data_IF_423609960530
#
_entry.id   IF_423609960530
#
_cell.length_a   1.000
_cell.length_b   1.000
_cell.length_c   1.000
_cell.angle_alpha   90.00
_cell.angle_beta   90.00
_cell.angle_gamma   90.00
#
_symmetry.space_group_name_H-M   'P 1'
#
loop_
_entity.id
_entity.type
_entity.pdbx_description
1 polymer ?
#
# COMPACT_ATOMS: atom_id res chain seq x y z
N UNK A 1 -15.65 5.27 -26.12
CA UNK A 1 -14.80 4.88 -25.33
C UNK A 1 -14.92 4.73 -23.74
N UNK A 2 -14.56 3.69 -23.17
CA UNK A 2 -15.31 3.76 -21.91
C UNK A 2 -14.19 3.52 -20.72
N UNK A 3 -15.17 4.67 -19.43
CA UNK A 3 -14.45 4.92 -18.31
C UNK A 3 -13.05 3.49 -17.35
N UNK A 4 -13.66 2.77 -18.17
CA UNK A 4 -12.50 1.68 -17.60
C UNK A 4 -11.00 1.80 -18.18
N UNK A 5 -11.11 2.08 -19.57
CA UNK A 5 -9.72 2.13 -20.05
C UNK A 5 -9.02 2.79 -19.53
N UNK A 6 -9.47 4.46 -19.52
CA UNK A 6 -9.02 6.00 -18.78
C UNK A 6 -8.72 5.09 -17.33
N UNK A 7 -9.09 4.59 -16.55
CA UNK A 7 -8.46 3.84 -15.06
C UNK A 7 -7.49 2.39 -15.27
N UNK A 8 -7.66 2.35 -16.19
CA UNK A 8 -6.26 1.14 -16.40
C UNK A 8 -5.28 1.93 -17.31
N UNK A 9 -5.54 2.90 -17.81
CA UNK A 9 -4.47 3.38 -17.90
C UNK A 9 -3.58 4.50 -17.19
N UNK A 10 -4.69 4.86 -16.30
CA UNK A 10 -4.11 5.73 -15.27
C UNK A 10 -3.23 4.54 -14.00
N UNK A 11 -3.81 3.49 -13.80
CA UNK A 11 -3.51 2.28 -13.00
C UNK A 11 -1.70 2.12 -13.87
N UNK A 12 -1.74 1.92 -15.23
CA UNK A 12 -0.74 1.49 -15.73
C UNK A 12 0.80 2.44 -16.04
N UNK A 13 0.05 3.95 -15.54
CA UNK A 13 0.82 5.28 -15.49
C UNK A 13 1.22 5.50 -14.08
N UNK A 14 0.53 4.70 -13.20
CA UNK A 14 1.08 5.27 -11.40
C UNK A 14 2.00 4.66 -11.42
N UNK A 15 2.09 2.94 -11.85
CA UNK A 15 3.19 1.93 -11.42
C UNK A 15 4.43 2.33 -11.65
N UNK A 16 4.80 3.39 -12.05
CA UNK A 16 5.85 3.96 -12.81
C UNK A 16 6.44 4.65 -12.16
N UNK A 17 5.76 5.74 -11.48
CA UNK A 17 6.28 6.64 -10.63
C UNK A 17 6.02 6.46 -9.29
N UNK A 18 6.89 7.44 -8.16
CA UNK A 18 6.69 7.15 -6.93
C UNK A 18 5.23 7.42 -6.55
N UNK A 19 4.76 7.05 -5.64
CA UNK A 19 3.17 7.62 -4.93
C UNK A 19 3.30 7.63 -3.65
N UNK A 20 2.51 8.21 -2.44
CA UNK A 20 2.03 8.29 -1.38
C UNK A 20 0.73 7.06 -1.09
N UNK A 21 1.04 6.66 -0.21
CA UNK A 21 -0.39 5.63 -0.20
C UNK A 21 -1.43 6.18 1.02
N UNK A 22 -2.03 7.29 1.23
CA UNK A 22 -2.90 7.61 2.05
C UNK A 22 -3.95 7.38 2.75
N UNK A 23 -3.81 6.52 3.74
CA UNK A 23 -5.08 5.96 4.72
C UNK A 23 -5.96 6.78 4.69
N UNK A 24 -7.40 6.51 4.50
CA UNK A 24 -8.89 7.03 5.03
C UNK A 24 -8.84 7.30 6.33
N UNK A 25 -8.31 6.38 7.25
CA UNK A 25 -8.37 6.35 8.59
C UNK A 25 -7.26 7.59 9.12
N UNK A 26 -7.37 8.38 9.28
CA UNK A 26 -7.00 9.37 10.19
C UNK A 26 -6.16 10.16 9.17
N UNK A 27 -5.91 9.88 7.99
CA UNK A 27 -5.34 10.91 7.11
C UNK A 27 -4.02 10.44 7.03
N UNK A 28 -3.11 9.33 7.23
CA UNK A 28 -1.94 9.49 7.45
C UNK A 28 -1.47 8.65 6.01
N UNK A 29 -0.19 8.78 5.82
CA UNK A 29 0.50 7.90 4.51
C UNK A 29 1.19 6.67 5.24
N UNK A 30 0.82 6.15 4.50
CA UNK A 30 1.95 4.45 4.64
C UNK A 30 3.45 5.09 4.87
N UNK A 31 4.15 4.33 5.62
CA UNK A 31 5.28 4.66 5.98
C UNK A 31 6.38 3.27 5.64
N UNK A 32 7.30 3.35 5.30
CA UNK A 32 8.62 2.28 5.65
C UNK A 32 9.91 2.45 6.32
N UNK A 33 9.72 2.73 7.21
CA UNK A 33 11.48 3.14 7.54
C UNK A 33 12.55 2.52 7.62
N UNK A 34 13.93 2.91 7.58
CA UNK A 34 14.65 1.90 7.07
C UNK A 34 15.61 0.89 7.77
N UNK A 35 14.97 0.98 9.50
CA UNK A 35 14.98 -0.33 9.78
C UNK A 35 13.55 -1.52 9.67
N UNK A 36 13.16 -1.46 8.68
CA UNK A 36 12.03 -2.32 8.49
C UNK A 36 10.52 -1.93 9.06
N UNK A 37 10.57 -1.32 10.01
CA UNK A 37 8.52 -1.15 10.60
C UNK A 37 8.47 0.02 9.72
N UNK A 38 6.88 -0.69 9.71
CA UNK A 38 5.77 -0.17 8.91
C UNK A 38 4.64 0.25 9.96
N UNK A 39 4.45 1.91 9.77
CA UNK A 39 3.49 2.58 10.40
C UNK A 39 3.20 4.19 9.43
N UNK A 40 2.58 5.06 10.12
CA UNK A 40 2.41 6.21 9.32
C UNK A 40 2.95 7.08 9.58
N UNK A 41 3.06 8.70 8.58
CA UNK A 41 2.88 9.70 9.07
C UNK A 41 2.20 10.87 8.38
N UNK A 42 2.42 12.21 8.92
CA UNK A 42 1.54 13.02 8.11
C UNK A 42 2.20 14.18 7.90
N UNK A 43 3.76 14.31 7.75
CA UNK A 43 4.73 14.96 7.39
C UNK A 43 4.69 15.13 6.35
N UNK A 44 4.46 16.32 5.95
CA UNK A 44 4.51 16.87 4.20
C UNK A 44 6.01 16.44 3.46
N UNK A 45 7.18 16.31 3.98
CA UNK A 45 8.59 15.68 3.71
C UNK A 45 9.12 14.55 3.89
N UNK A 46 8.49 13.31 4.31
CA UNK A 46 8.62 12.34 5.21
C UNK A 46 8.98 11.49 4.27
N UNK A 47 9.84 11.75 3.65
CA UNK A 47 10.59 11.25 2.22
C UNK A 47 10.66 9.03 2.48
N UNK A 48 10.27 8.87 3.56
CA UNK A 48 10.22 7.46 3.89
C UNK A 48 8.70 7.02 3.39
N UNK A 49 7.72 7.87 3.47
CA UNK A 49 6.32 7.57 2.68
C UNK A 49 6.21 7.62 1.07
N UNK A 50 7.32 7.91 0.89
CA UNK A 50 7.49 7.73 -1.13
C UNK A 50 7.26 6.21 -1.80
N UNK A 51 6.68 5.73 -1.65
CA UNK A 51 6.46 4.20 -2.23
C UNK A 51 6.46 4.39 -3.95
N UNK A 52 6.73 2.93 -4.21
CA UNK A 52 6.58 2.30 -5.60
C UNK A 52 5.21 0.97 -5.63
N UNK A 53 4.28 1.37 -6.23
CA UNK A 53 3.50 0.60 -6.55
C UNK A 53 3.41 -0.20 -7.70
N UNK A 54 4.08 -1.55 -7.95
CA UNK A 54 4.52 -2.70 -8.85
C UNK A 54 3.52 -3.27 -9.29
N UNK A 55 2.82 -3.53 -10.52
CA UNK A 55 2.51 -4.71 -10.78
C UNK A 55 2.98 -5.42 -11.07
N UNK A 56 3.16 -7.02 -10.39
CA UNK A 56 3.16 -7.92 -10.96
C UNK A 56 2.83 -8.62 -11.93
N UNK A 57 1.17 -8.98 -11.92
CA UNK A 57 0.64 -8.83 -12.99
C UNK A 57 -1.26 -8.02 -12.85
N UNK A 58 -1.66 -8.28 -13.50
CA UNK A 58 -3.34 -7.75 -13.18
C UNK A 58 -3.89 -8.25 -11.78
N UNK A 59 -4.06 -6.99 -11.14
CA UNK A 59 -5.07 -6.86 -9.82
C UNK A 59 -3.56 -7.40 -8.38
N UNK A 60 -2.38 -8.02 -8.68
CA UNK A 60 -1.87 -8.13 -8.11
C UNK A 60 0.38 -7.30 -7.94
N UNK A 61 0.03 -7.04 -6.62
CA UNK A 61 1.20 -6.01 -6.49
C UNK A 61 1.85 -5.79 -5.59
N UNK A 62 3.42 -5.55 -6.01
CA UNK A 62 4.47 -5.48 -4.65
C UNK A 62 4.71 -3.87 -4.49
N UNK A 63 4.69 -3.70 -2.99
CA UNK A 63 4.70 -2.48 -3.01
C UNK A 63 6.32 -1.67 -2.44
N UNK A 64 6.92 -1.19 -2.60
CA UNK A 64 8.18 -0.93 -2.48
C UNK A 64 8.95 0.75 -1.57
N UNK A 65 9.11 0.61 -0.72
CA UNK A 65 9.29 1.89 -0.45
C UNK A 65 10.54 2.79 -1.34
N UNK A 66 10.71 4.06 -1.89
CA UNK A 66 11.25 4.61 -2.61
C UNK A 66 12.96 4.88 -2.45
N UNK A 67 12.69 5.28 -1.38
CA UNK A 67 14.11 6.00 -0.25
C UNK A 67 14.88 4.38 -0.05
N UNK A 68 14.17 3.54 0.84
CA UNK A 68 14.39 2.68 1.68
C UNK A 68 14.78 1.65 0.90
N UNK A 69 14.12 1.50 0.33
CA UNK A 69 14.52 -0.10 -1.18
C UNK A 69 13.44 -0.91 -0.52
N UNK A 70 13.61 -1.15 0.35
CA UNK A 70 12.41 -2.20 1.38
C UNK A 70 10.89 -2.22 0.52
N UNK A 71 10.48 -3.74 0.38
CA UNK A 71 9.56 -4.41 -0.07
C UNK A 71 8.76 -4.16 1.22
N UNK A 72 7.10 -3.62 0.87
CA UNK A 72 6.13 -3.82 2.17
C UNK A 72 5.88 -5.47 2.06
N UNK A 73 5.88 -6.06 3.41
CA UNK A 73 5.66 -7.31 3.35
C UNK A 73 4.66 -8.00 4.88
N UNK A 74 3.92 -8.62 4.79
CA UNK A 74 2.68 -9.17 6.07
C UNK A 74 3.29 -10.64 6.28
N UNK A 75 3.81 -11.37 7.63
CA UNK A 75 4.12 -12.19 8.07
C UNK A 75 2.94 -13.23 8.05
N UNK A 76 3.17 -14.34 8.70
CA UNK A 76 2.23 -15.18 9.49
C UNK A 76 1.56 -15.25 10.18
N UNK A 77 1.46 -13.80 10.74
CA UNK A 77 0.82 -13.54 12.15
C UNK A 77 0.15 -12.44 12.05
N UNK A 78 0.22 -11.98 10.66
CA UNK A 78 0.04 -10.22 10.29
C UNK A 78 0.20 -8.84 10.59
N UNK A 79 1.33 -9.23 10.73
CA UNK A 79 2.44 -8.22 11.15
C UNK A 79 2.94 -7.25 10.01
N UNK A 80 2.75 -6.68 9.72
CA UNK A 80 3.44 -5.65 8.59
C UNK A 80 4.43 -5.12 8.70
N UNK A 81 5.96 -5.85 7.96
CA UNK A 81 7.54 -5.10 7.87
C UNK A 81 7.76 -4.88 6.42
N UNK A 82 8.74 -4.50 6.70
CA UNK A 82 9.90 -4.18 5.46
C UNK A 82 10.79 -4.93 5.44
N UNK A 83 11.22 -5.69 4.28
CA UNK A 83 12.18 -6.22 3.88
C UNK A 83 12.84 -6.15 2.35
N UNK A 84 13.99 -6.63 2.41
CA UNK A 84 14.93 -6.34 1.30
C UNK A 84 14.80 -7.38 0.54
N UNK A 85 14.44 -8.93 0.86
CA UNK A 85 14.06 -9.67 -0.76
C UNK A 85 12.92 -9.70 -0.29
N UNK A 86 12.65 -9.34 -2.09
CA UNK A 86 10.96 -10.18 -2.75
C UNK A 86 10.92 -11.50 -2.46
N UNK A 87 9.83 -11.57 -1.89
CA UNK A 87 9.15 -12.88 -1.50
C UNK A 87 7.68 -12.76 -1.29
N UNK A 88 6.94 -14.12 -0.96
CA UNK A 88 5.90 -14.22 -1.16
C UNK A 88 4.99 -13.75 -0.57
N UNK A 89 5.25 -13.02 0.96
CA UNK A 89 4.81 -12.62 2.04
C UNK A 89 4.80 -10.49 1.11
N UNK A 90 5.49 -10.44 0.09
CA UNK A 90 5.36 -9.42 -0.28
C UNK A 90 4.17 -9.14 -1.51
N UNK A 91 3.82 -9.93 -1.62
CA UNK A 91 2.39 -9.34 -2.98
C UNK A 91 1.03 -9.34 -2.07
N UNK A 92 0.52 -8.09 -2.87
CA UNK A 92 -0.83 -8.16 -2.48
C UNK A 92 -1.66 -7.87 -3.30
N UNK A 93 -3.22 -8.44 -3.47
CA UNK A 93 -3.68 -8.12 -4.26
C UNK A 93 -4.92 -7.19 -4.52
N UNK A 94 -4.24 -6.01 -4.94
CA UNK A 94 -4.59 -4.22 -4.97
C UNK A 94 -6.20 -4.61 -5.70
N UNK A 95 -7.11 -4.05 -4.90
CA UNK A 95 -8.41 -3.85 -5.31
C UNK A 95 -8.80 -2.39 -5.38
N UNK A 96 -9.32 -1.35 -6.21
CA UNK A 96 -10.53 -0.47 -6.29
C UNK A 96 -11.60 -0.84 -5.72
N UNK A 97 -12.10 -0.27 -4.73
CA UNK A 97 -13.46 -0.35 -4.17
C UNK A 97 -14.55 0.73 -4.66
N UNK A 98 -15.62 0.48 -4.21
CA UNK A 98 -16.69 1.11 -4.97
C UNK A 98 -16.62 2.71 -4.15
N UNK A 99 -16.11 3.13 -3.37
CA UNK A 99 -15.59 4.16 -2.63
C UNK A 99 -14.20 5.02 -3.32
N UNK A 100 -13.84 4.51 -4.44
CA UNK A 100 -12.50 4.50 -5.37
C UNK A 100 -11.05 4.52 -4.65
N UNK A 101 -11.05 4.45 -3.54
CA UNK A 101 -9.92 3.56 -2.66
C UNK A 101 -9.57 2.50 -3.00
N UNK A 102 -8.18 2.12 -2.85
CA UNK A 102 -7.48 1.11 -2.93
C UNK A 102 -7.81 -0.30 -1.79
N UNK A 103 -7.66 -1.30 -1.96
CA UNK A 103 -7.76 -2.25 -0.74
C UNK A 103 -6.40 -3.53 -1.04
N UNK A 104 -5.40 -3.40 -0.12
CA UNK A 104 -4.29 -4.18 -0.45
C UNK A 104 -4.29 -5.63 0.31
N UNK A 105 -4.90 -6.49 -0.12
CA UNK A 105 -4.99 -8.13 0.52
C UNK A 105 -3.70 -8.98 0.68
N UNK A 106 -3.50 -10.22 1.62
CA UNK A 106 -2.24 -10.19 1.24
C UNK A 106 -2.46 -11.74 0.52
N UNK A 107 -1.74 -11.68 -0.50
CA UNK A 107 -1.89 -13.11 -1.44
C UNK A 107 -1.43 -14.14 -0.74
N UNK A 108 -0.21 -14.12 0.18
CA UNK A 108 -0.07 -15.33 0.99
C UNK A 108 -0.89 -15.97 2.07
N UNK A 109 -1.23 -15.32 2.29
CA UNK A 109 -2.55 -15.62 3.61
C UNK A 109 -3.95 -15.66 3.27
N UNK A 110 -4.19 -15.79 2.92
CA UNK A 110 -6.11 -15.54 2.10
C UNK A 110 -6.40 -16.82 2.60
N UNK A 111 -6.13 -17.72 3.22
CA UNK A 111 -6.59 -19.15 3.87
C UNK A 111 -6.71 -18.52 5.32
N UNK A 112 -6.17 -17.68 5.82
CA UNK A 112 -6.48 -16.98 7.08
C UNK A 112 -7.32 -15.78 7.21
N UNK A 113 -8.18 -15.69 6.22
CA UNK A 113 -9.28 -14.68 6.21
C UNK A 113 -9.10 -13.31 5.47
N UNK A 114 -9.59 -12.45 5.10
CA UNK A 114 -9.37 -11.25 4.08
C UNK A 114 -8.12 -10.24 5.38
N UNK A 115 -7.02 -10.96 5.00
CA UNK A 115 -5.86 -10.16 5.63
C UNK A 115 -5.57 -8.80 4.72
N UNK A 116 -5.67 -7.49 5.13
CA UNK A 116 -5.39 -6.11 4.30
C UNK A 116 -4.18 -5.27 5.56
N UNK A 117 -3.60 -4.74 4.57
CA UNK A 117 -2.46 -3.64 4.54
C UNK A 117 -3.50 -2.76 5.11
N UNK A 118 -2.78 -2.28 6.62
CA UNK A 118 -4.17 -1.09 7.83
C UNK A 118 -3.55 -0.41 8.26
N UNK A 119 -4.04 0.71 8.71
CA UNK A 119 -3.56 1.52 9.91
C UNK A 119 -4.33 2.20 10.51
N UNK A 120 -4.14 2.54 11.83
CA UNK A 120 -4.78 2.53 12.74
C UNK A 120 -5.28 4.09 12.94
N UNK A 121 -6.50 4.46 13.67
CA UNK A 121 -5.95 5.82 14.22
C UNK A 121 -5.09 6.73 14.85
N UNK A 122 -4.14 5.87 15.45
CA UNK A 122 -2.92 6.53 16.18
C UNK A 122 -1.48 6.14 15.24
N UNK A 123 -1.80 6.28 13.51
CA UNK A 123 -0.77 5.86 12.79
C UNK A 123 0.33 4.80 12.55
N UNK A 124 0.00 3.79 13.91
CA UNK A 124 0.60 2.77 13.66
C UNK A 124 -0.18 1.63 12.89
N UNK A 125 0.44 0.80 12.55
CA UNK A 125 0.62 -0.41 11.02
C UNK A 125 -0.83 -1.35 12.16
N UNK A 126 -1.76 -1.66 11.52
CA UNK A 126 -2.76 -2.80 12.01
C UNK A 126 -2.24 -3.86 11.19
N UNK A 127 -2.07 -4.57 12.60
CA UNK A 127 -2.43 -6.13 12.65
C UNK A 127 -3.35 -6.55 11.16
N UNK A 128 -3.13 -7.44 10.28
CA UNK A 128 -3.70 -8.42 9.40
C UNK A 128 -4.73 -9.19 9.88
N UNK A 129 -4.42 -9.91 10.81
CA UNK A 129 -5.49 -10.84 11.50
C UNK A 129 -6.61 -10.08 12.06
N UNK A 130 -6.49 -8.48 12.46
CA UNK A 130 -7.34 -7.50 12.79
C UNK A 130 -8.13 -7.01 11.89
N UNK A 131 -7.99 -6.93 10.53
CA UNK A 131 -8.57 -6.18 9.80
C UNK A 131 -9.59 -7.04 9.53
N UNK A 132 -10.83 -6.43 8.40
CA UNK A 132 -11.95 -6.79 7.51
C UNK A 132 -12.10 -5.73 6.77
N UNK A 133 -13.28 -6.29 5.91
CA UNK A 133 -13.82 -5.31 4.70
C UNK A 133 -15.14 -4.09 5.05
N UNK A 134 -14.67 -3.26 4.65
CA UNK A 134 -15.55 -2.14 5.64
C UNK A 134 -14.66 -1.33 5.89
N UNK A 135 -13.70 -1.82 6.73
CA UNK A 135 -13.00 -0.80 8.03
C UNK A 135 -12.57 0.35 6.85
N UNK A 136 -12.36 1.54 7.73
CA UNK A 136 -11.91 2.63 6.86
C UNK A 136 -10.30 2.32 7.04
N UNK A 137 -9.38 1.70 8.18
CA UNK A 137 -8.09 1.42 8.41
C UNK A 137 -7.74 0.77 6.96
N UNK A 138 -8.26 0.15 5.90
CA UNK A 138 -7.90 -0.97 4.66
C UNK A 138 -7.90 -0.12 3.83
N UNK A 139 -8.27 1.25 3.24
CA UNK A 139 -8.60 1.84 1.98
C UNK A 139 -7.48 3.02 2.16
N UNK A 140 -7.10 2.85 1.37
CA UNK A 140 -5.76 3.81 0.39
C UNK A 140 -6.10 4.84 -0.92
N UNK A 141 -5.78 5.67 -0.81
CA UNK A 141 -6.00 6.80 -2.05
C UNK A 141 -3.82 6.56 -2.51
N UNK A 142 -3.82 6.04 -3.73
CA UNK A 142 -2.45 6.26 -4.08
C UNK A 142 -2.59 7.97 -4.74
N UNK A 143 -1.64 8.52 -3.87
CA UNK A 143 -1.69 10.07 -4.82
C UNK A 143 0.12 9.83 -5.69
N UNK A 144 -0.22 10.25 -6.55
CA UNK A 144 1.36 10.16 -7.96
C UNK A 144 2.07 11.43 -7.37
N UNK A 145 3.02 11.19 -7.26
CA UNK A 145 4.36 12.46 -6.59
C UNK A 145 4.86 13.19 -8.17
N UNK A 146 4.45 14.31 -8.61
CA UNK A 146 4.92 14.64 -9.94
C UNK A 146 6.09 15.18 -9.56
N UNK A 147 7.10 14.42 -10.71
CA UNK A 147 8.53 15.14 -10.69
C UNK A 147 8.51 16.50 -11.68
N UNK A 148 7.59 17.40 -11.84
CA UNK A 148 8.17 18.40 -11.91
C UNK A 148 8.37 19.86 -11.51
N UNK A 149 8.27 18.99 -10.27
CA UNK A 149 8.88 20.51 -9.14
C UNK A 149 9.85 19.64 -8.60
N UNK A 150 11.29 19.57 -9.05
CA UNK A 150 12.78 20.07 -8.54
C UNK A 150 13.47 20.92 -9.67
#
# INVERSE_FOLDING_TARGET
MKQKDSHMFFFLSTHNSPAVLYCRNGGYHLRIQPNGTVDASRQENDVYTLLKVKAVKAGLVAIRGHETGLYLAMDKYGKLYGTVMLNDECYFIEKIEENHYNTYRSQRYQENGDWYVGIKKNGWAKNGSKTHKGQNAIYFLPIPVDNSIQ
#
